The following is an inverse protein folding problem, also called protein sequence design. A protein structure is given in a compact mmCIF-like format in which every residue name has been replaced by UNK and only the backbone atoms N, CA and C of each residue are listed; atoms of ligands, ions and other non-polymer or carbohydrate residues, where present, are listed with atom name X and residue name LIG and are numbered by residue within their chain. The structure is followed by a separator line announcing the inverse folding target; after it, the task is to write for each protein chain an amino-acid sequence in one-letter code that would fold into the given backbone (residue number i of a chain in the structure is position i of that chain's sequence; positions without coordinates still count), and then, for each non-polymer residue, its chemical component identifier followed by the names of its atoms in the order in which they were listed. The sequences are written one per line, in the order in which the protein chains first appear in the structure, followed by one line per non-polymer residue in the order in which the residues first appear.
data_IF_546071905947
#
_entry.id   IF_546071905947
#
_cell.length_a   1.000
_cell.length_b   1.000
_cell.length_c   1.000
_cell.angle_alpha   90.00
_cell.angle_beta   90.00
_cell.angle_gamma   90.00
#
_symmetry.space_group_name_H-M   'P 1'
#
loop_
_entity.id
_entity.type
_entity.pdbx_description
1 polymer ?
#
# COMPACT_ATOMS: atom_id res chain seq x y z
N UNK A 1 -9.27 -6.39 21.79
CA UNK A 1 -9.04 -6.20 20.59
C UNK A 1 -7.14 -6.38 20.86
N UNK A 2 -6.73 -7.13 19.91
CA UNK A 2 -5.52 -7.70 19.64
C UNK A 2 -4.99 -6.92 19.26
N UNK A 3 -3.92 -6.15 19.29
CA UNK A 3 -2.78 -5.47 18.26
C UNK A 3 -1.78 -6.38 17.99
N UNK A 4 -1.85 -6.83 17.00
CA UNK A 4 -0.50 -7.68 16.61
C UNK A 4 1.37 -6.79 16.07
N UNK A 5 1.98 -7.02 17.01
CA UNK A 5 3.22 -6.00 16.80
C UNK A 5 3.71 -6.58 15.40
N UNK A 6 4.04 -6.12 14.58
CA UNK A 6 4.79 -6.40 13.35
C UNK A 6 5.44 -5.38 12.68
N UNK A 7 6.40 -5.72 11.71
CA UNK A 7 7.71 -4.75 11.26
C UNK A 7 6.81 -4.70 10.02
N UNK A 8 6.78 -3.73 9.72
CA UNK A 8 6.11 -2.90 8.95
C UNK A 8 6.43 -2.18 7.55
N UNK A 9 8.13 -2.01 8.00
CA UNK A 9 9.19 -1.09 7.02
C UNK A 9 8.79 0.09 7.04
N UNK A 10 8.21 0.53 5.70
CA UNK A 10 7.20 2.11 5.50
C UNK A 10 6.32 2.12 5.37
N UNK A 11 5.50 1.44 6.18
CA UNK A 11 4.07 1.08 6.22
C UNK A 11 3.57 1.56 7.78
N UNK A 12 2.71 2.26 8.20
CA UNK A 12 2.30 2.85 9.42
C UNK A 12 1.62 2.04 10.21
N UNK A 13 0.30 1.14 9.62
CA UNK A 13 -0.75 0.76 10.08
C UNK A 13 -1.10 -0.59 8.54
N UNK A 14 -1.69 -2.02 9.33
CA UNK A 14 -2.72 -2.86 9.13
C UNK A 14 -3.80 -2.49 9.76
N UNK A 15 -4.79 -2.59 8.78
CA UNK A 15 -6.37 -2.35 8.88
C UNK A 15 -6.48 -3.90 8.69
N UNK A 16 -6.78 -4.99 9.81
CA UNK A 16 -7.03 -6.10 9.71
C UNK A 16 -8.60 -6.69 9.89
N UNK A 17 -9.27 -7.55 9.33
CA UNK A 17 -10.51 -7.77 9.03
C UNK A 17 -11.17 -8.08 10.25
N UNK A 18 -10.09 -8.66 11.27
CA UNK A 18 -11.63 -8.55 12.95
C UNK A 18 -11.52 -6.93 12.93
N UNK A 19 -11.19 -6.46 12.72
CA UNK A 19 -11.03 -4.95 13.75
C UNK A 19 -12.39 -4.26 12.31
N UNK A 20 -12.08 -4.75 10.86
CA UNK A 20 -13.13 -3.72 10.40
C UNK A 20 -14.27 -4.47 10.63
N UNK A 21 -14.36 -5.51 11.28
CA UNK A 21 -16.09 -6.34 11.11
C UNK A 21 -16.60 -5.71 12.73
N UNK A 22 -15.65 -4.94 13.54
CA UNK A 22 -16.05 -4.25 14.66
C UNK A 22 -16.79 -2.65 13.97
N UNK A 23 -16.76 -2.33 12.83
CA UNK A 23 -17.47 -0.86 12.48
C UNK A 23 -18.65 -1.64 11.87
N UNK A 24 -19.34 -2.85 11.51
CA UNK A 24 -20.27 -2.73 11.00
C UNK A 24 -19.95 -2.78 9.49
N UNK A 25 -20.40 -1.86 8.43
CA UNK A 25 -20.44 -1.75 6.94
C UNK A 25 -19.39 -1.35 6.90
N UNK A 26 -18.35 -2.19 6.13
CA UNK A 26 -17.35 -1.20 5.26
C UNK A 26 -17.56 -0.71 3.53
N UNK A 27 -17.07 -0.13 2.94
CA UNK A 27 -17.36 0.05 1.85
C UNK A 27 -15.89 0.75 0.86
N UNK A 28 -15.74 -0.83 0.53
CA UNK A 28 -14.48 -0.57 -0.88
C UNK A 28 -14.62 0.16 -2.25
N UNK A 29 -13.62 0.76 -2.93
CA UNK A 29 -14.11 0.60 -3.87
C UNK A 29 -12.80 0.68 -4.15
N UNK A 30 -11.85 -0.04 -4.90
CA UNK A 30 -10.80 -0.87 -5.39
C UNK A 30 -10.35 0.09 -6.11
N UNK A 31 -11.15 0.54 -7.47
CA UNK A 31 -10.62 1.84 -8.59
C UNK A 31 -10.01 2.73 -8.13
N UNK A 32 -10.61 3.47 -7.32
CA UNK A 32 -10.33 4.74 -6.63
C UNK A 32 -9.06 4.27 -5.22
N UNK A 33 -9.04 3.37 -4.81
CA UNK A 33 -8.11 2.61 -3.83
C UNK A 33 -8.85 3.53 -2.37
N UNK A 34 -10.17 4.19 -2.54
CA UNK A 34 -10.69 4.59 -1.08
C UNK A 34 -12.14 3.70 -0.21
N UNK A 35 -11.74 3.87 0.75
CA UNK A 35 -12.87 2.89 1.79
C UNK A 35 -13.36 4.12 2.58
N UNK A 36 -14.79 3.85 3.03
CA UNK A 36 -15.78 4.44 3.60
C UNK A 36 -16.25 3.61 4.66
N UNK A 37 -15.98 4.04 6.21
CA UNK A 37 -16.30 3.64 7.37
C UNK A 37 -16.65 3.80 8.21
N UNK A 38 -17.47 3.93 9.25
CA UNK A 38 -18.41 4.21 10.72
C UNK A 38 -17.42 4.19 11.46
N UNK A 39 -17.04 4.90 12.19
CA UNK A 39 -15.57 5.35 13.39
C UNK A 39 -16.46 6.09 14.64
N UNK A 40 -16.65 5.55 15.72
CA UNK A 40 -17.53 6.30 16.69
C UNK A 40 -18.81 6.71 15.99
N UNK A 41 -19.65 6.43 15.55
CA UNK A 41 -20.46 7.75 15.09
C UNK A 41 -20.53 8.50 13.37
N UNK A 42 -19.30 8.31 13.29
CA UNK A 42 -18.81 9.23 12.52
C UNK A 42 -18.19 8.94 11.13
N UNK A 43 -18.48 9.19 9.96
CA UNK A 43 -18.34 8.85 8.64
C UNK A 43 -17.46 8.95 8.21
N UNK A 44 -16.06 8.20 8.30
CA UNK A 44 -14.42 8.40 7.93
C UNK A 44 -14.63 7.72 6.39
N UNK A 45 -13.59 8.53 6.07
CA UNK A 45 -13.52 8.50 4.38
C UNK A 45 -11.86 8.12 4.06
N UNK A 46 -11.42 7.20 4.08
CA UNK A 46 -9.86 6.59 3.68
C UNK A 46 -9.19 6.44 2.37
N UNK A 47 -8.47 7.70 1.87
CA UNK A 47 -8.08 7.60 -0.01
C UNK A 47 -6.74 7.32 0.28
N UNK A 48 -6.32 6.40 -0.52
CA UNK A 48 -4.90 6.08 -1.33
C UNK A 48 -4.10 7.02 -1.77
N UNK A 49 -3.42 7.71 -1.37
CA UNK A 49 -2.03 8.49 -2.09
C UNK A 49 -1.86 7.59 -3.31
N UNK A 50 -2.20 7.99 -4.57
CA UNK A 50 -1.58 8.10 -5.65
C UNK A 50 0.04 8.20 -5.84
N UNK A 51 0.52 8.76 -4.88
CA UNK A 51 2.68 8.69 -4.34
C UNK A 51 2.77 7.83 -3.67
N UNK A 52 1.63 6.77 -2.71
CA UNK A 52 2.09 5.86 -2.20
C UNK A 52 1.72 3.96 -2.43
N UNK A 53 1.24 4.38 -3.89
CA UNK A 53 1.84 2.93 -4.45
C UNK A 53 2.97 2.62 -5.00
N UNK A 54 3.25 1.66 -4.33
CA UNK A 54 4.71 0.62 -4.39
C UNK A 54 3.90 -0.20 -5.58
N UNK A 55 4.48 0.35 -6.78
CA UNK A 55 4.45 -0.96 -7.76
C UNK A 55 5.53 -1.59 -8.25
N UNK A 56 5.22 -2.80 -8.39
CA UNK A 56 6.88 -3.69 -9.04
C UNK A 56 6.63 -3.22 -10.29
N UNK A 57 7.97 -2.14 -10.55
CA UNK A 57 8.45 -1.90 -11.96
C UNK A 57 9.82 -2.73 -12.67
N UNK A 58 9.67 -2.68 -13.79
CA UNK A 58 11.25 -3.21 -14.29
C UNK A 58 12.57 -2.23 -14.20
N UNK A 59 13.47 -2.53 -13.22
CA UNK A 59 14.64 -1.25 -13.24
C UNK A 59 14.83 -0.73 -14.57
N UNK A 60 14.32 -1.01 -16.09
CA UNK A 60 15.01 -0.77 -16.98
C UNK A 60 13.41 0.96 -16.88
N UNK A 61 12.29 0.43 -16.85
CA UNK A 61 11.27 1.85 -16.52
C UNK A 61 11.90 2.53 -15.98
N UNK A 62 11.98 2.28 -14.35
CA UNK A 62 12.43 3.03 -13.61
C UNK A 62 13.12 4.28 -13.67
N UNK A 63 14.46 3.62 -15.02
CA UNK A 63 15.13 4.48 -15.30
C UNK A 63 15.11 5.54 -16.89
N UNK A 64 13.88 5.15 -17.43
CA UNK A 64 13.17 5.90 -18.46
C UNK A 64 12.59 6.92 -18.07
N UNK A 65 12.07 6.40 -16.62
CA UNK A 65 11.05 7.37 -16.14
C UNK A 65 11.88 8.69 -15.65
N UNK A 66 12.90 8.29 -15.16
CA UNK A 66 13.48 9.24 -13.95
C UNK A 66 14.57 10.43 -15.60
N UNK A 67 14.60 9.86 -16.50
CA UNK A 67 15.25 10.52 -17.32
C UNK A 67 14.76 12.00 -18.26
N UNK A 68 12.99 12.16 -17.85
CA UNK A 68 12.84 13.09 -18.41
C UNK A 68 12.73 14.44 -16.92
N UNK A 69 12.97 14.12 -16.42
CA UNK A 69 13.15 15.17 -15.06
C UNK A 69 14.45 16.29 -14.97
N UNK A 70 15.41 15.65 -15.68
CA UNK A 70 17.01 16.23 -15.77
C UNK A 70 17.97 16.68 -15.00
N UNK A 71 17.36 15.64 -13.78
CA UNK A 71 18.17 15.67 -12.55
C UNK A 71 19.32 14.62 -12.41
N UNK A 72 20.24 14.51 -11.73
CA UNK A 72 21.01 13.16 -11.63
C UNK A 72 20.41 12.51 -9.99
N UNK A 73 20.63 11.50 -10.26
CA UNK A 73 19.60 10.15 -9.08
C UNK A 73 20.79 9.39 -8.68
N UNK A 74 20.66 9.31 -7.60
CA UNK A 74 21.44 8.13 -6.88
C UNK A 74 20.20 7.49 -6.46
N UNK A 75 20.24 5.93 -6.99
CA UNK A 75 19.34 4.96 -6.88
C UNK A 75 20.25 3.83 -5.28
N UNK A 76 19.45 3.43 -4.41
CA UNK A 76 20.07 2.28 -3.24
C UNK A 76 18.94 1.33 -3.23
N UNK A 77 19.93 -0.30 -3.39
CA UNK A 77 19.16 -1.19 -3.79
C UNK A 77 19.17 -1.76 -2.32
N UNK A 78 17.82 -1.67 -1.54
CA UNK A 78 17.27 -1.75 -0.15
C UNK A 78 17.77 -3.41 -0.14
N UNK A 79 17.26 -3.93 -0.86
CA UNK A 79 16.96 -5.52 -0.86
C UNK A 79 16.72 -6.27 -2.38
N UNK A 80 17.25 -7.60 -2.13
CA UNK A 80 16.76 -8.61 -3.55
C UNK A 80 16.18 -9.80 -3.19
N UNK A 81 15.09 -9.41 -4.03
CA UNK A 81 14.25 -10.76 -3.62
C UNK A 81 13.70 -11.63 -4.46
N UNK A 82 13.81 -13.21 -4.53
CA UNK A 82 13.27 -14.18 -5.66
C UNK A 82 12.06 -13.88 -5.22
N UNK A 83 11.46 -13.73 -6.88
CA UNK A 83 10.30 -13.01 -7.31
C UNK A 83 9.41 -14.87 -7.57
N UNK A 84 10.44 -15.83 -7.83
CA UNK A 84 9.81 -17.27 -7.79
C UNK A 84 8.46 -17.65 -7.11
N UNK A 85 8.84 -17.26 -6.09
CA UNK A 85 7.88 -17.45 -4.67
C UNK A 85 6.57 -16.86 -5.10
N UNK A 86 6.69 -15.77 -5.56
CA UNK A 86 5.07 -14.91 -5.31
C UNK A 86 3.83 -15.80 -6.76
N UNK A 87 3.63 -16.95 -6.25
CA UNK A 87 2.61 -17.36 -6.79
C UNK A 87 1.36 -16.65 -6.87
N UNK A 88 0.89 -16.48 -7.49
CA UNK A 88 -0.58 -15.82 -7.15
C UNK A 88 -1.34 -16.64 -6.13
N UNK A 89 -1.48 -16.40 -4.95
CA UNK A 89 -2.77 -16.72 -4.27
C UNK A 89 -3.77 -15.59 -4.06
N UNK A 90 -5.15 -16.29 -4.80
CA UNK A 90 -6.38 -15.77 -5.14
C UNK A 90 -6.81 -15.17 -3.60
#
# INVERSE_FOLDING_TARGET
MDFVPLELGSTDIILGMKWLQTLRDTKVSWGPLMMKLMVDGRKVKIRGDAGLYISMVSLKIMVWNIQEVGEGYLVELHRLEDISSYGIIF
#
